data_IF_378476597631
#
_entry.id   IF_378476597631
#
_cell.length_a   1.000
_cell.length_b   1.000
_cell.length_c   1.000
_cell.angle_alpha   90.00
_cell.angle_beta   90.00
_cell.angle_gamma   90.00
#
_symmetry.space_group_name_H-M   'P 1'
#
loop_
_entity.id
_entity.type
_entity.pdbx_description
1 polymer ?
#
# COMPACT_ATOMS: atom_id res chain seq x y z
N UNK A 1 12.04 27.38 5.65
CA UNK A 1 11.89 25.58 5.59
C UNK A 1 11.25 24.63 5.47
N UNK A 2 10.86 23.54 4.98
CA UNK A 2 9.59 22.65 4.59
C UNK A 2 9.84 22.35 5.77
N UNK A 3 8.56 21.88 6.43
CA UNK A 3 7.67 21.85 7.58
C UNK A 3 6.80 20.62 7.52
N UNK A 4 6.88 19.71 8.30
CA UNK A 4 5.79 18.46 8.33
C UNK A 4 4.67 18.52 9.87
N UNK A 5 3.38 18.86 9.47
CA UNK A 5 2.63 18.47 10.72
C UNK A 5 1.09 17.94 10.58
N UNK A 6 0.50 17.40 11.64
CA UNK A 6 -0.79 16.90 11.38
C UNK A 6 -1.59 17.49 10.94
N UNK A 7 -2.67 17.20 9.81
CA UNK A 7 -3.64 17.61 9.08
C UNK A 7 -4.75 18.87 10.34
N UNK A 8 -5.23 19.77 9.92
CA UNK A 8 -6.16 20.41 10.82
C UNK A 8 -7.08 20.83 9.55
N UNK A 9 -8.48 21.09 10.31
CA UNK A 9 -9.65 20.95 9.40
C UNK A 9 -9.52 22.04 8.31
N UNK A 10 -8.60 23.16 8.32
CA UNK A 10 -8.64 24.49 7.09
C UNK A 10 -7.88 23.47 6.19
N UNK A 11 -7.50 22.60 6.37
CA UNK A 11 -6.64 22.29 5.16
C UNK A 11 -6.96 21.55 3.98
N UNK A 12 -8.57 21.05 4.39
CA UNK A 12 -9.55 20.45 2.85
C UNK A 12 -8.97 21.08 2.17
N UNK A 13 -9.60 22.03 1.76
CA UNK A 13 -9.65 22.77 0.17
C UNK A 13 -8.16 22.16 -0.85
N UNK A 14 -7.09 22.41 0.33
CA UNK A 14 -5.44 22.34 -0.58
C UNK A 14 -4.97 20.63 -0.89
N UNK A 15 -6.19 19.89 0.25
CA UNK A 15 -5.82 18.34 0.29
C UNK A 15 -6.58 17.52 -0.95
N UNK A 16 -7.79 18.34 -0.91
CA UNK A 16 -8.57 17.68 -2.32
C UNK A 16 -7.58 18.43 -3.89
N UNK A 17 -7.01 19.83 -3.55
CA UNK A 17 -6.13 19.90 -5.19
C UNK A 17 -5.01 19.38 -5.03
N UNK A 18 -4.29 18.77 -3.99
CA UNK A 18 -3.47 17.83 -4.21
C UNK A 18 -3.49 16.50 -4.64
N UNK A 19 -4.70 16.20 -3.99
CA UNK A 19 -5.29 14.65 -4.42
C UNK A 19 -5.80 14.52 -5.68
N UNK A 20 -6.13 15.93 -6.31
CA UNK A 20 -7.26 15.79 -7.53
C UNK A 20 -5.78 15.93 -8.63
N UNK A 21 -5.00 16.73 -8.35
CA UNK A 21 -3.32 17.23 -8.82
C UNK A 21 -2.79 15.90 -9.70
N UNK A 22 -1.52 16.58 -10.32
CA UNK A 22 -0.62 15.44 -10.24
C UNK A 22 0.31 16.17 -10.04
N UNK A 23 0.28 14.92 -8.57
CA UNK A 23 1.51 14.61 -7.83
C UNK A 23 2.21 13.92 -7.74
N UNK A 24 3.40 13.66 -7.52
CA UNK A 24 4.12 12.56 -7.37
C UNK A 24 3.79 11.58 -6.65
N UNK A 25 4.27 10.40 -6.46
CA UNK A 25 4.20 9.35 -5.62
C UNK A 25 2.93 8.17 -5.51
N UNK A 26 2.23 7.99 -4.30
CA UNK A 26 1.51 7.11 -4.60
C UNK A 26 -0.18 6.86 -4.06
N UNK A 27 -0.85 6.20 -4.27
CA UNK A 27 -1.98 6.30 -2.90
C UNK A 27 -3.07 7.55 -3.44
N UNK A 28 -4.51 7.99 -2.57
CA UNK A 28 -5.38 9.05 -2.36
C UNK A 28 -6.05 9.06 -1.09
N UNK A 29 -6.36 10.41 -0.77
CA UNK A 29 -6.84 10.31 0.29
C UNK A 29 -8.68 10.26 0.27
N UNK A 30 -8.97 9.83 -1.23
CA UNK A 30 -10.36 9.20 -1.37
C UNK A 30 -11.07 10.50 -0.76
N UNK A 31 -10.95 11.88 -0.70
CA UNK A 31 -11.38 13.07 0.04
C UNK A 31 -12.68 13.63 -0.81
N UNK A 32 -13.30 12.50 -1.79
CA UNK A 32 -14.39 12.56 -2.69
C UNK A 32 -15.59 11.81 -1.50
N UNK A 33 -15.43 11.06 -1.20
CA UNK A 33 -15.95 9.92 -0.86
C UNK A 33 -16.00 9.85 1.05
N UNK A 34 -15.42 10.56 1.20
CA UNK A 34 -14.73 10.55 3.05
C UNK A 34 -14.69 12.16 3.95
N UNK A 35 -15.67 12.39 4.59
CA UNK A 35 -15.66 13.72 5.29
C UNK A 35 -13.64 13.81 5.86
N UNK A 36 -12.77 14.83 5.91
CA UNK A 36 -12.20 14.82 6.51
C UNK A 36 -11.73 14.70 8.00
N UNK A 37 -13.08 14.72 8.80
CA UNK A 37 -13.31 14.46 9.82
C UNK A 37 -13.34 12.87 10.57
N UNK A 38 -13.46 12.40 9.47
CA UNK A 38 -12.93 10.85 9.47
C UNK A 38 -11.55 10.69 9.77
N UNK A 39 -11.03 11.62 9.13
CA UNK A 39 -9.06 11.47 8.91
C UNK A 39 -9.29 12.31 10.15
N UNK A 40 -9.26 13.45 10.95
CA UNK A 40 -8.81 14.29 11.47
C UNK A 40 -9.29 13.62 13.28
N UNK A 41 -9.70 12.89 13.17
CA UNK A 41 -9.84 12.24 14.76
C UNK A 41 -11.77 12.59 15.56
N UNK A 42 -12.63 12.50 14.35
CA UNK A 42 -14.20 12.51 15.22
C UNK A 42 -14.06 11.19 15.93
N UNK A 43 -15.32 10.85 16.75
CA UNK A 43 -15.38 9.68 17.26
C UNK A 43 -15.56 8.83 16.37
N UNK A 44 -15.30 8.70 15.51
CA UNK A 44 -15.59 7.32 14.82
C UNK A 44 -13.94 7.08 14.07
N UNK A 45 -12.91 7.96 14.50
CA UNK A 45 -11.13 7.84 13.81
C UNK A 45 -10.71 7.34 14.94
N UNK A 46 -10.67 5.75 14.84
CA UNK A 46 -9.97 4.81 15.30
C UNK A 46 -8.68 4.89 14.99
N UNK A 47 -7.85 4.98 14.48
CA UNK A 47 -6.50 4.58 14.23
C UNK A 47 -6.01 5.11 12.54
N UNK A 48 -6.14 6.40 12.26
CA UNK A 48 -5.85 7.01 11.10
C UNK A 48 -5.17 8.34 11.16
N UNK A 49 -3.88 8.92 10.38
CA UNK A 49 -3.66 10.54 10.98
C UNK A 49 -3.22 11.06 9.27
N UNK A 50 -3.41 11.77 9.07
CA UNK A 50 -2.57 12.73 8.22
C UNK A 50 -1.92 13.63 8.33
N UNK A 51 -0.66 13.43 7.67
CA UNK A 51 0.56 14.47 7.72
C UNK A 51 0.53 15.54 6.49
N UNK A 52 1.10 16.55 6.50
CA UNK A 52 0.63 17.66 5.17
C UNK A 52 2.31 18.13 5.72
N UNK A 53 3.03 18.61 4.10
CA UNK A 53 4.09 19.23 4.28
C UNK A 53 3.60 20.61 3.45
N UNK A 54 4.53 21.59 4.30
CA UNK A 54 4.23 22.65 3.86
C UNK A 54 5.76 23.04 3.41
N UNK A 55 5.54 24.09 2.41
CA UNK A 55 7.33 25.21 1.98
C UNK A 55 7.24 25.92 2.58
N UNK A 56 8.54 26.61 2.07
CA UNK A 56 8.82 27.83 3.06
C UNK A 56 8.17 29.08 2.92
N UNK A 57 6.61 28.82 2.14
CA UNK A 57 5.56 29.74 2.15
C UNK A 57 4.48 29.50 2.87
N UNK A 58 4.58 28.28 3.66
CA UNK A 58 3.24 27.75 4.14
C UNK A 58 2.64 27.35 3.39
N UNK A 59 2.35 26.81 2.28
CA UNK A 59 1.76 26.10 1.30
C UNK A 59 1.64 24.97 1.16
N UNK A 60 0.62 24.18 1.45
CA UNK A 60 1.27 22.72 1.31
C UNK A 60 1.14 22.42 -0.04
N UNK A 61 2.40 21.11 0.08
CA UNK A 61 3.13 20.58 -0.89
C UNK A 61 3.03 19.28 -1.11
N UNK A 62 2.37 18.48 -0.04
CA UNK A 62 2.48 17.11 0.25
C UNK A 62 1.82 16.51 1.25
N UNK A 63 1.50 15.54 1.28
CA UNK A 63 0.93 14.88 2.67
C UNK A 63 1.32 13.20 2.23
N UNK A 64 0.86 13.08 3.35
CA UNK A 64 1.13 11.38 3.95
C UNK A 64 -0.65 10.35 4.40
N UNK A 65 -0.80 9.65 4.33
CA UNK A 65 -2.31 9.15 4.77
C UNK A 65 -1.50 7.66 5.77
N UNK A 66 -1.44 7.97 6.79
CA UNK A 66 -0.82 6.36 7.85
C UNK A 66 -1.99 6.15 8.58
N UNK A 67 -2.65 4.99 8.50
CA UNK A 67 -3.29 3.95 9.42
C UNK A 67 -3.35 2.77 9.51
N UNK A 68 -3.95 2.11 10.46
CA UNK A 68 -4.11 0.91 10.80
C UNK A 68 -4.82 -0.17 10.65
N UNK A 69 -5.31 -0.97 9.12
CA UNK A 69 -6.41 -1.40 8.68
C UNK A 69 -6.85 -2.65 10.07
N UNK A 70 -7.95 -2.67 9.58
CA UNK A 70 -8.75 -3.96 10.43
C UNK A 70 -8.32 -5.47 10.42
N UNK A 71 -8.02 -5.38 8.86
CA UNK A 71 -7.32 -6.42 8.44
C UNK A 71 -6.58 -6.40 7.77
N UNK A 72 -5.17 -6.64 7.64
CA UNK A 72 -4.36 -6.42 6.39
C UNK A 72 -4.08 -7.76 5.62
N UNK A 73 -4.77 -7.80 4.87
CA UNK A 73 -5.01 -9.25 3.68
C UNK A 73 -4.26 -8.83 2.27
N UNK A 74 -3.58 -10.23 2.44
CA UNK A 74 -2.32 -10.27 1.12
C UNK A 74 -2.27 -11.48 0.71
N UNK A 75 -1.88 -11.50 -0.66
CA UNK A 75 -1.00 -13.16 -1.00
C UNK A 75 0.58 -12.79 -0.64
N UNK A 76 0.95 -14.08 0.32
CA UNK A 76 2.30 -14.78 0.44
C UNK A 76 2.53 -15.25 -1.08
N UNK A 77 3.32 -14.59 -1.26
CA UNK A 77 4.86 -15.64 -2.51
C UNK A 77 5.22 -16.89 -1.88
N UNK A 78 5.26 -17.99 -2.22
CA UNK A 78 6.27 -18.97 -1.32
C UNK A 78 6.45 -20.23 -3.05
N UNK A 79 7.15 -20.66 -2.48
CA UNK A 79 7.49 -22.07 -3.50
C UNK A 79 6.88 -23.29 -2.50
N UNK A 80 6.37 -24.23 -3.60
CA UNK A 80 6.14 -25.82 -3.26
C UNK A 80 7.39 -26.54 -4.17
N UNK A 81 8.36 -26.87 -3.21
CA UNK A 81 9.32 -28.00 -4.07
C UNK A 81 8.80 -29.04 -3.64
N UNK A 82 8.57 -29.91 -5.16
CA UNK A 82 8.42 -31.02 -5.82
C UNK A 82 9.98 -32.44 -5.96
N UNK A 83 9.41 -32.88 -5.52
CA UNK A 83 11.16 -34.06 -5.95
C UNK A 83 10.48 -35.46 -5.75
N UNK A 84 10.27 -35.92 -6.94
CA UNK A 84 10.61 -37.49 -7.53
C UNK A 84 11.10 -37.62 -8.08
N UNK A 85 12.03 -39.07 -7.02
CA UNK A 85 13.83 -39.43 -7.48
C UNK A 85 13.59 -40.08 -8.26
N UNK A 86 12.61 -40.96 -8.52
CA UNK A 86 12.36 -42.26 -9.69
C UNK A 86 12.35 -42.09 -10.77
N UNK A 87 11.77 -40.31 -11.11
CA UNK A 87 11.41 -39.83 -12.37
C UNK A 87 12.65 -38.79 -12.55
N UNK A 88 13.74 -38.71 -11.85
CA UNK A 88 14.51 -37.26 -11.71
C UNK A 88 14.29 -36.52 -11.63
N UNK A 89 12.83 -35.55 -11.45
CA UNK A 89 12.35 -34.54 -11.07
C UNK A 89 12.31 -33.91 -10.24
N UNK A 90 12.99 -32.48 -9.94
CA UNK A 90 13.11 -31.85 -9.18
C UNK A 90 12.42 -30.20 -9.56
N UNK A 91 11.50 -30.07 -8.83
CA UNK A 91 10.64 -28.79 -9.56
C UNK A 91 10.50 -27.95 -8.42
N UNK A 92 10.40 -26.68 -8.48
CA UNK A 92 9.82 -25.34 -7.25
C UNK A 92 8.92 -24.55 -8.35
N UNK A 93 7.58 -24.89 -7.39
CA UNK A 93 6.93 -24.20 -8.52
C UNK A 93 5.98 -22.84 -7.29
N UNK A 94 5.74 -22.00 -7.85
CA UNK A 94 5.61 -20.66 -7.24
C UNK A 94 4.00 -20.73 -6.87
N UNK A 95 3.76 -20.56 -5.79
CA UNK A 95 2.60 -20.30 -4.69
C UNK A 95 2.05 -18.94 -4.20
N UNK A 96 0.93 -18.78 -4.55
CA UNK A 96 0.28 -17.52 -3.64
C UNK A 96 -0.74 -18.02 -2.62
N UNK A 97 -0.24 -17.70 -1.19
CA UNK A 97 -1.45 -18.19 -0.09
C UNK A 97 -2.02 -16.78 0.49
N UNK A 98 -3.37 -17.12 0.50
CA UNK A 98 -3.89 -15.92 1.39
C UNK A 98 -3.67 -15.69 2.92
N UNK A 99 -3.56 -14.74 3.38
CA UNK A 99 -2.50 -14.44 5.01
C UNK A 99 -3.11 -12.97 5.22
N UNK A 100 -3.22 -12.86 6.39
CA UNK A 100 -3.01 -11.33 7.12
C UNK A 100 -2.33 -11.54 7.89
N UNK A 101 -0.89 -11.59 8.13
CA UNK A 101 0.15 -11.53 8.82
C UNK A 101 1.07 -10.12 9.44
N UNK A 102 0.38 -9.06 8.15
CA UNK A 102 0.18 -7.79 8.75
C UNK A 102 -1.03 -7.02 9.52
N UNK A 103 -1.47 -8.07 10.25
CA UNK A 103 -2.90 -7.19 10.38
C UNK A 103 -2.07 -6.53 11.68
N UNK A 104 -2.56 -5.68 12.42
CA UNK A 104 -2.40 -4.85 13.46
C UNK A 104 -0.68 -4.14 13.10
N UNK A 105 -0.65 -4.16 12.39
CA UNK A 105 0.73 -2.84 11.10
C UNK A 105 0.20 -1.97 11.44
N UNK A 106 0.75 -0.77 11.31
CA UNK A 106 0.42 0.79 10.31
C UNK A 106 0.53 0.43 8.97
N UNK A 107 0.09 0.57 8.41
CA UNK A 107 -0.28 1.25 6.80
C UNK A 107 -0.26 2.39 6.18
N UNK A 108 0.90 2.93 5.27
CA UNK A 108 1.01 3.84 5.12
C UNK A 108 0.17 4.06 3.66
N UNK A 109 -0.81 4.40 3.57
CA UNK A 109 -2.30 4.29 2.31
C UNK A 109 -1.62 5.13 1.17
N UNK A 110 -1.20 6.42 1.70
CA UNK A 110 -1.07 7.22 0.67
C UNK A 110 0.72 8.31 0.86
N UNK A 111 1.36 8.61 -0.24
CA UNK A 111 2.42 9.80 0.08
C UNK A 111 2.26 10.49 -1.06
N UNK A 112 1.31 11.76 -1.33
CA UNK A 112 2.35 12.67 -2.12
C UNK A 112 2.62 13.77 -2.03
N UNK A 113 3.68 14.09 -3.35
CA UNK A 113 4.11 15.18 -3.34
C UNK A 113 4.16 16.32 -4.31
N UNK A 114 4.18 17.55 -4.30
CA UNK A 114 2.82 18.51 -5.49
C UNK A 114 4.15 19.19 -5.44
N UNK A 115 4.11 20.36 -6.64
CA UNK A 115 5.07 21.35 -6.70
C UNK A 115 5.29 22.50 -5.79
N UNK A 116 6.17 22.69 -6.01
CA UNK A 116 7.14 24.01 -4.83
C UNK A 116 8.40 23.55 -4.13
N UNK A 117 8.21 22.03 -4.27
CA UNK A 117 9.40 21.70 -3.30
C UNK A 117 9.99 20.07 -4.38
N UNK A 118 11.21 20.04 -4.15
CA UNK A 118 11.76 18.54 -5.14
C UNK A 118 11.24 17.37 -4.31
N UNK A 119 10.64 16.39 -5.22
CA UNK A 119 9.63 15.34 -4.53
C UNK A 119 10.64 14.63 -3.60
N UNK A 120 11.33 14.04 -3.81
CA UNK A 120 12.25 13.21 -3.04
C UNK A 120 12.37 13.46 -2.10
N UNK A 121 12.98 15.03 -1.79
CA UNK A 121 13.15 15.47 -0.14
C UNK A 121 11.71 15.46 0.61
N UNK A 122 10.86 15.94 0.09
CA UNK A 122 9.65 16.09 -0.10
C UNK A 122 8.95 14.87 1.02
N UNK A 123 9.39 13.89 0.02
CA UNK A 123 8.77 12.31 0.63
C UNK A 123 9.78 11.83 2.14
N UNK A 124 11.12 12.30 1.67
CA UNK A 124 11.66 12.04 2.92
C UNK A 124 11.17 12.83 4.01
N UNK A 125 10.78 13.84 3.88
CA UNK A 125 10.46 14.37 5.50
C UNK A 125 9.11 13.80 5.49
N UNK A 126 8.32 13.11 4.89
CA UNK A 126 6.54 12.84 5.42
C UNK A 126 7.16 11.52 5.61
N UNK A 127 7.92 10.58 5.05
CA UNK A 127 7.99 9.61 5.53
C UNK A 127 9.07 9.20 6.85
N UNK A 128 10.06 10.12 6.97
CA UNK A 128 10.42 10.21 8.50
C UNK A 128 9.43 10.75 9.67
N UNK A 129 8.44 11.57 9.59
CA UNK A 129 7.26 12.40 10.23
C UNK A 129 6.59 10.61 10.47
N UNK A 130 5.79 10.04 9.38
CA UNK A 130 5.13 8.85 9.27
C UNK A 130 6.04 7.82 10.13
N UNK A 131 7.06 7.49 10.43
CA UNK A 131 8.32 7.05 11.47
C UNK A 131 8.02 7.29 12.66
N UNK A 132 8.25 8.48 12.66
CA UNK A 132 8.31 9.38 14.25
C UNK A 132 6.92 9.22 14.84
N UNK A 133 5.91 9.59 14.49
CA UNK A 133 4.83 9.70 14.47
C UNK A 133 4.18 7.67 14.94
N UNK A 134 4.34 7.06 13.96
CA UNK A 134 3.79 5.33 14.44
C UNK A 134 4.58 5.09 15.59
N UNK A 135 6.02 5.26 15.74
CA UNK A 135 6.90 4.90 17.04
C UNK A 135 6.31 5.32 18.41
N UNK A 136 5.85 6.69 18.34
CA UNK A 136 5.22 7.47 19.07
C UNK A 136 4.00 6.70 19.69
N UNK A 137 3.17 6.63 18.64
CA UNK A 137 1.85 5.73 19.31
C UNK A 137 1.91 4.09 18.64
N UNK A 138 2.60 3.63 18.88
CA UNK A 138 2.55 2.15 18.83
C UNK A 138 1.12 1.73 18.98
N UNK A 139 0.38 2.28 20.05
CA UNK A 139 -1.00 1.40 20.41
C UNK A 139 -2.23 1.66 19.20
N UNK A 140 -1.26 2.68 18.36
CA UNK A 140 -2.47 3.43 16.69
C UNK A 140 -1.78 2.72 16.21
N UNK A 141 -0.60 3.09 15.63
CA UNK A 141 -0.10 2.24 14.52
C UNK A 141 0.55 0.91 14.52
N UNK A 142 0.58 0.05 15.50
CA UNK A 142 1.60 -0.87 15.75
C UNK A 142 3.12 -0.68 15.91
N UNK A 143 3.90 -1.85 16.15
CA UNK A 143 5.08 -1.93 16.23
C UNK A 143 6.18 -1.96 14.45
N UNK A 144 5.12 -2.29 13.44
CA UNK A 144 5.85 -2.45 12.11
C UNK A 144 4.78 -1.33 11.34
N UNK A 145 5.70 -1.01 10.51
CA UNK A 145 5.31 0.29 9.08
C UNK A 145 4.58 -0.78 7.86
N UNK A 146 3.99 -1.14 6.82
CA UNK A 146 4.08 -1.77 5.67
C UNK A 146 3.09 -0.73 5.02
N UNK A 147 3.53 -0.79 3.34
CA UNK A 147 3.15 -0.07 2.27
C UNK A 147 2.90 -1.02 1.37
N UNK A 148 1.80 -0.62 0.32
CA UNK A 148 1.22 -1.21 -0.75
C UNK A 148 1.22 -0.06 -1.83
N UNK A 149 2.26 -0.48 -2.77
CA UNK A 149 2.27 0.19 -4.01
C UNK A 149 1.40 -0.39 -4.89
N UNK A 150 0.63 0.87 -5.70
CA UNK A 150 -0.11 0.13 -7.29
C UNK A 150 0.65 -0.83 -8.15
N UNK A 151 0.11 -2.42 -8.21
CA UNK A 151 0.66 -3.05 -9.04
C UNK A 151 0.66 -2.65 -10.38
N UNK A 152 1.05 -3.60 -11.63
CA UNK A 152 0.79 -3.21 -13.01
C UNK A 152 -0.52 -3.16 -13.18
N UNK A 153 -0.74 -2.36 -14.42
CA UNK A 153 -1.83 -2.01 -15.14
C UNK A 153 -2.30 -2.32 -16.54
N UNK A 154 -3.03 -2.86 -17.13
CA UNK A 154 -2.45 -2.75 -18.94
C UNK A 154 -2.90 -1.44 -19.42
N UNK A 155 -2.80 -1.46 -20.75
CA UNK A 155 -3.05 -0.29 -21.19
C UNK A 155 -4.80 0.51 -21.23
N UNK A 156 -5.46 -0.44 -21.03
CA UNK A 156 -6.89 0.45 -20.61
C UNK A 156 -7.00 0.89 -19.11
N UNK A 157 -6.01 0.35 -18.25
CA UNK A 157 -6.16 1.06 -16.17
C UNK A 157 -6.44 -0.29 -15.99
N UNK A 158 -6.81 -1.31 -16.70
CA UNK A 158 -7.24 -2.58 -16.08
C UNK A 158 -6.17 -3.59 -15.33
N UNK A 159 -6.39 -4.09 -13.77
CA UNK A 159 -5.24 -4.79 -13.57
C UNK A 159 -5.01 -6.01 -13.35
N UNK A 160 -4.28 -6.52 -14.32
CA UNK A 160 -3.75 -7.87 -14.49
C UNK A 160 -4.10 -9.04 -13.84
N UNK A 161 -3.55 -8.78 -12.20
CA UNK A 161 -3.84 -9.91 -11.47
C UNK A 161 -5.58 -9.92 -11.08
N UNK A 162 -6.54 -8.51 -11.05
CA UNK A 162 -7.73 -8.80 -11.08
C UNK A 162 -8.13 -9.44 -11.84
N UNK A 163 -8.62 -9.16 -13.04
CA UNK A 163 -8.74 -10.21 -14.38
C UNK A 163 -8.18 -11.44 -14.50
N UNK A 164 -7.53 -11.67 -13.89
CA UNK A 164 -7.04 -13.12 -13.89
C UNK A 164 -7.83 -13.93 -13.04
N UNK A 165 -7.82 -13.23 -11.85
CA UNK A 165 -8.03 -14.19 -10.49
C UNK A 165 -9.44 -13.47 -9.87
N UNK A 166 -9.21 -12.29 -9.57
CA UNK A 166 -10.05 -11.41 -8.68
C UNK A 166 -11.02 -11.52 -8.86
N UNK A 167 -11.84 -11.18 -10.36
CA UNK A 167 -13.01 -11.12 -11.17
C UNK A 167 -13.85 -12.44 -10.96
N UNK A 168 -13.24 -13.60 -10.77
CA UNK A 168 -13.85 -15.03 -10.61
C UNK A 168 -14.93 -15.57 -9.57
N UNK A 169 -14.02 -14.35 -8.49
CA UNK A 169 -15.39 -14.44 -7.22
C UNK A 169 -15.77 -13.17 -6.70
N UNK A 170 -16.01 -12.62 -7.57
CA UNK A 170 -16.81 -10.82 -7.33
C UNK A 170 -17.69 -11.39 -7.81
N UNK A 171 -18.78 -10.67 -7.08
CA UNK A 171 -20.56 -10.75 -7.47
C UNK A 171 -20.41 -9.47 -8.03
N UNK A 172 -21.32 -10.17 -9.30
CA UNK A 172 -21.83 -9.28 -10.45
C UNK A 172 -22.47 -7.62 -9.81
N UNK A 173 -22.32 -6.45 -9.99
CA UNK A 173 -22.65 -5.09 -9.84
C UNK A 173 -21.86 -4.67 -8.47
N UNK A 174 -20.62 -5.41 -8.31
CA UNK A 174 -19.54 -4.99 -6.81
C UNK A 174 -18.63 -3.86 -7.27
N UNK A 175 -18.76 -2.63 -7.44
CA UNK A 175 -17.73 -1.93 -8.49
C UNK A 175 -16.69 -1.50 -6.75
N UNK A 176 -17.68 -1.57 -5.74
CA UNK A 176 -16.85 -1.16 -3.93
C UNK A 176 -15.57 -1.98 -3.76
N UNK A 177 -15.74 -3.92 -4.40
CA UNK A 177 -14.93 -4.81 -4.09
C UNK A 177 -13.18 -4.30 -3.77
N UNK A 178 -12.91 -3.25 -5.08
CA UNK A 178 -11.42 -2.97 -4.85
C UNK A 178 -10.88 -2.08 -3.74
N UNK A 179 -11.63 -2.16 -2.97
CA UNK A 179 -11.10 -0.65 -1.69
C UNK A 179 -11.12 -1.44 -0.23
N UNK A 180 -11.65 -2.33 -0.29
CA UNK A 180 -11.74 -3.21 1.36
C UNK A 180 -11.01 -4.59 1.50
N UNK A 181 -10.06 -4.17 2.27
CA UNK A 181 -9.00 -5.76 2.55
C UNK A 181 -9.76 -7.03 3.48
N UNK A 182 -10.80 -6.54 4.32
CA UNK A 182 -11.74 -7.09 4.83
C UNK A 182 -12.70 -8.36 3.56
N UNK A 183 -12.89 -7.38 3.22
CA UNK A 183 -14.32 -8.27 2.15
C UNK A 183 -13.01 -9.26 0.90
N UNK A 184 -12.27 -8.58 0.42
CA UNK A 184 -11.03 -9.37 -0.01
C UNK A 184 -10.50 -10.44 0.52
N UNK A 185 -10.22 -10.34 2.06
CA UNK A 185 -10.15 -11.80 2.27
C UNK A 185 -11.27 -13.13 2.78
N UNK A 186 -12.51 -12.30 2.78
CA UNK A 186 -13.14 -13.09 2.42
C UNK A 186 -14.20 -13.70 1.46
N UNK A 187 -13.55 -13.12 -0.05
CA UNK A 187 -13.80 -12.92 -1.22
C UNK A 187 -12.89 -14.37 -2.18
N UNK A 188 -11.68 -14.15 -1.86
CA UNK A 188 -10.88 -14.85 -2.45
C UNK A 188 -10.17 -16.30 -2.03
N UNK A 189 -9.97 -17.25 -2.71
CA UNK A 189 -9.88 -18.47 -1.90
C UNK A 189 -8.39 -18.01 -0.92
N UNK A 190 -9.24 -18.93 0.15
CA UNK A 190 -8.25 -19.37 1.49
C UNK A 190 -6.80 -20.02 1.39
N UNK A 191 -7.24 -21.48 0.40
CA UNK A 191 -6.69 -22.29 -0.54
C UNK A 191 -4.97 -21.88 -1.15
N UNK A 192 -4.22 -22.20 -1.14
CA UNK A 192 -3.02 -22.19 -1.90
C UNK A 192 -2.75 -21.90 -3.33
N UNK A 193 -2.58 -21.15 -4.01
CA UNK A 193 -2.82 -21.45 -5.48
C UNK A 193 -1.23 -21.55 -5.79
N UNK A 194 -0.63 -22.45 -7.13
CA UNK A 194 0.08 -22.23 -7.88
C UNK A 194 -0.17 -21.08 -8.96
N UNK A 195 0.97 -20.04 -9.43
CA UNK A 195 0.69 -19.19 -9.45
C UNK A 195 1.01 -19.17 -11.14
N UNK A 196 1.45 -20.41 -11.35
CA UNK A 196 1.51 -21.07 -12.58
C UNK A 196 0.24 -21.34 -13.70
N UNK A 197 -1.08 -21.10 -12.51
CA UNK A 197 -2.16 -21.48 -13.36
C UNK A 197 -3.19 -19.49 -13.66
N UNK A 198 -2.04 -18.57 -13.16
CA UNK A 198 -2.75 -17.18 -13.77
C UNK A 198 -1.83 -17.48 -14.75
N UNK A 199 -2.05 -16.54 -16.42
CA UNK A 199 -1.75 -15.88 -17.43
C UNK A 199 -0.28 -15.41 -17.28
N UNK A 200 0.64 -15.65 -18.41
CA UNK A 200 1.67 -14.81 -18.35
C UNK A 200 1.99 -13.52 -18.10
N UNK A 201 0.96 -12.64 -18.42
CA UNK A 201 0.76 -11.50 -18.03
C UNK A 201 0.47 -11.26 -16.34
N UNK A 202 -0.03 -12.06 -16.16
CA UNK A 202 -0.70 -11.36 -14.54
C UNK A 202 0.51 -12.08 -13.54
N UNK A 203 0.94 -13.25 -14.32
CA UNK A 203 2.23 -14.16 -13.39
C UNK A 203 3.31 -13.35 -13.39
N UNK A 204 3.62 -12.53 -14.43
CA UNK A 204 4.54 -11.58 -14.65
C UNK A 204 4.60 -10.10 -13.78
N UNK A 205 3.22 -9.34 -13.66
CA UNK A 205 2.78 -8.29 -13.08
C UNK A 205 2.98 -8.89 -11.31
N UNK A 206 3.19 -10.28 -10.90
CA UNK A 206 3.65 -10.10 -9.16
C UNK A 206 4.57 -9.56 -8.34
N UNK A 207 4.06 -8.79 -7.65
CA UNK A 207 5.09 -7.69 -6.72
C UNK A 207 5.84 -6.93 -7.59
N UNK A 208 5.53 -6.29 -8.96
CA UNK A 208 5.73 -5.36 -10.25
C UNK A 208 5.02 -4.45 -9.53
N UNK A 209 5.75 -2.82 -9.53
CA UNK A 209 5.02 -1.53 -9.32
C UNK A 209 4.77 -0.94 -10.54
N UNK A 210 3.57 -0.53 -10.59
CA UNK A 210 2.94 -0.09 -12.01
C UNK A 210 4.13 1.40 -12.33
N UNK A 211 4.26 2.07 -13.50
CA UNK A 211 5.33 2.65 -13.93
C UNK A 211 5.33 3.90 -13.33
N UNK A 212 3.99 4.56 -13.29
CA UNK A 212 3.36 5.89 -12.65
C UNK A 212 3.70 6.13 -11.13
N UNK A 213 4.26 4.96 -10.07
CA UNK A 213 4.55 4.67 -8.74
C UNK A 213 5.86 4.31 -8.50
N UNK A 214 6.88 4.13 -9.70
CA UNK A 214 8.14 4.09 -9.12
C UNK A 214 9.10 4.98 -8.65
N UNK A 215 8.93 5.90 -8.82
CA UNK A 215 9.63 7.03 -7.68
C UNK A 215 8.95 6.76 -6.43
N UNK A 216 8.23 6.76 -6.09
CA UNK A 216 7.61 6.23 -5.05
C UNK A 216 8.32 5.20 -4.24
N UNK A 217 8.31 3.63 -4.80
CA UNK A 217 8.98 2.73 -4.63
C UNK A 217 10.63 3.09 -4.20
N UNK A 218 11.47 3.93 -5.04
CA UNK A 218 12.54 4.23 -4.69
C UNK A 218 12.75 5.04 -3.45
N UNK A 219 11.69 5.98 -3.21
CA UNK A 219 11.33 6.83 -1.70
C UNK A 219 11.24 5.84 -0.51
N UNK A 220 10.60 5.24 -0.86
CA UNK A 220 10.45 4.25 -0.05
C UNK A 220 11.86 3.00 0.27
N UNK A 221 12.41 2.79 -0.68
CA UNK A 221 13.74 2.05 -0.30
C UNK A 221 14.60 2.89 0.19
N UNK A 222 14.95 4.20 -0.23
CA UNK A 222 15.51 5.10 0.13
C UNK A 222 15.06 5.37 1.78
N UNK A 223 14.00 5.25 2.12
CA UNK A 223 13.87 5.41 3.88
C UNK A 223 14.04 3.91 4.30
N UNK A 224 14.47 3.48 3.80
CA UNK A 224 14.83 1.58 4.19
C UNK A 224 13.89 0.89 4.32
N UNK A 225 12.59 1.28 3.75
CA UNK A 225 12.08 -0.02 3.44
C UNK A 225 12.17 -0.98 2.32
N UNK A 226 11.78 -2.19 2.75
CA UNK A 226 12.46 -3.35 2.16
C UNK A 226 10.95 -4.06 1.70
N UNK A 227 11.05 -4.75 0.40
CA UNK A 227 10.32 -5.63 -0.55
C UNK A 227 10.20 -6.51 0.95
N UNK A 228 8.59 -7.27 0.65
CA UNK A 228 8.28 -8.29 1.35
C UNK A 228 7.75 -9.60 0.43
N UNK A 229 7.81 -10.81 0.76
CA UNK A 229 7.27 -11.74 -0.38
C UNK A 229 5.82 -11.45 -0.38
N UNK A 230 5.06 -10.75 0.05
CA UNK A 230 3.29 -9.90 0.24
C UNK A 230 3.34 -9.45 -1.33
N UNK A 231 2.03 -9.78 -1.32
CA UNK A 231 1.76 -8.41 -2.81
C UNK A 231 0.10 -8.20 -2.56
N UNK A 232 -0.72 -7.41 -2.97
CA UNK A 232 -1.68 -6.55 -3.01
C UNK A 232 -2.48 -8.07 -3.63
N UNK A 233 -3.56 -8.43 -3.25
CA UNK A 233 -4.38 -9.19 -3.64
C UNK A 233 -5.67 -9.00 -4.70
N UNK A 234 -5.75 -7.34 -5.12
CA UNK A 234 -6.06 -6.78 -6.14
C UNK A 234 -5.58 -6.64 -7.45
N UNK A 235 -4.44 -6.17 -7.25
CA UNK A 235 -3.81 -5.60 -8.49
C UNK A 235 -2.26 -6.41 -8.38
N UNK A 236 -1.89 -7.10 -7.53
CA UNK A 236 -0.95 -7.71 -6.97
C UNK A 236 0.77 -6.98 -7.57
N UNK A 237 0.40 -5.82 -6.71
CA UNK A 237 1.48 -4.66 -6.53
C UNK A 237 2.24 -4.88 -5.33
N UNK A 238 3.47 -4.56 -5.08
CA UNK A 238 4.48 -5.12 -3.90
C UNK A 238 3.81 -4.81 -2.44
N UNK A 239 4.32 -5.12 -1.46
CA UNK A 239 4.02 -4.94 -0.23
C UNK A 239 5.28 -4.68 0.33
N UNK A 240 5.87 -3.27 0.72
CA UNK A 240 7.31 -2.85 1.26
C UNK A 240 6.92 -2.81 2.82
N UNK A 241 7.59 -3.51 3.73
CA UNK A 241 7.85 -3.50 5.18
C UNK A 241 8.84 -2.57 5.82
N UNK A 242 8.35 -1.60 6.18
CA UNK A 242 9.60 -1.23 7.56
C UNK A 242 10.36 -2.30 8.56
N UNK A 243 11.66 -2.32 8.59
CA UNK A 243 11.74 -3.16 9.26
C UNK A 243 12.11 -3.39 11.08
N UNK A 244 11.86 -3.40 12.06
CA UNK A 244 11.51 -3.33 13.30
C UNK A 244 12.91 -2.44 13.31
N UNK A 245 13.51 -1.42 13.74
CA UNK A 245 15.18 -1.04 14.64
C UNK A 245 14.54 -1.89 16.27
N UNK A 246 15.05 -3.06 16.32
CA UNK A 246 15.09 -3.17 17.36
C UNK A 246 14.19 -5.22 17.25
N UNK A 247 14.42 -5.70 16.61
CA UNK A 247 14.46 -7.49 17.02
C UNK A 247 16.12 -8.39 16.59
N UNK A 248 17.07 -7.95 17.03
CA UNK A 248 18.37 -8.44 16.78
C UNK A 248 17.58 -10.17 17.63
N UNK A 249 17.80 -10.97 16.56
CA UNK A 249 17.83 -12.74 17.29
C UNK A 249 19.15 -12.53 17.47
#
# INVERSE_FOLDING_TARGET
MMQVRLAQGGDRGALIQLDGGRCAGFGRLGVEVHELSDWLGGPAGTGTAVLVLEDARQALCGYALLGTPAVAAHFRRGLCVRRVPFAGIERALPTLSLVNDLTGAGQLHALRVGGGVEPSAGAAQLLAACQTLASAEPDRFGRRLFATLPGVRDDSGDSLLWQALGRHFAVQGSDFMATDGALLAELLPQHTLFSGFLPEPARAALGEVGDAHLDAQEWLRAALWQESDYVDPFDGGPVLVLPSQGAGR
#
